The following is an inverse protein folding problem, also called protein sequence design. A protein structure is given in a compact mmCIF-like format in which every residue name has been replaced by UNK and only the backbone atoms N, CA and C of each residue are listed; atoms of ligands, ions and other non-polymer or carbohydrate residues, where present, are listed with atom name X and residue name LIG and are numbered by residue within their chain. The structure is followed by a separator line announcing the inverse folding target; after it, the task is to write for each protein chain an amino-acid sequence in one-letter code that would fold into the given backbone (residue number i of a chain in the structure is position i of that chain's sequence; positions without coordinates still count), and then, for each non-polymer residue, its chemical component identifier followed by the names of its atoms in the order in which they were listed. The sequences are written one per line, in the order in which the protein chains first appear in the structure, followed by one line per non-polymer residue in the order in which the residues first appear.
data_IF_357317298514
#
_entry.id   IF_357317298514
#
_cell.length_a   1.000
_cell.length_b   1.000
_cell.length_c   1.000
_cell.angle_alpha   90.00
_cell.angle_beta   90.00
_cell.angle_gamma   90.00
#
_symmetry.space_group_name_H-M   'P 1'
#
loop_
_entity.id
_entity.type
_entity.pdbx_description
1 polymer ?
#
# COMPACT_ATOMS: atom_id res chain seq x y z
N UNK A 1 -2.12 -19.90 -6.98
CA UNK A 1 -2.01 -20.34 -6.02
C UNK A 1 -1.53 -19.47 -4.89
N UNK A 2 -2.20 -19.13 -3.82
CA UNK A 2 -2.39 -18.22 -2.94
C UNK A 2 -1.55 -17.29 -2.12
N UNK A 3 -1.09 -16.64 -3.43
CA UNK A 3 0.26 -15.60 -2.58
C UNK A 3 0.14 -14.50 -3.45
N UNK A 4 -1.10 -13.76 -3.87
CA UNK A 4 -1.31 -12.75 -4.11
C UNK A 4 -1.87 -11.51 -3.36
N UNK A 5 -2.80 -12.09 -2.08
CA UNK A 5 -3.60 -10.96 -1.52
C UNK A 5 -2.55 -10.71 -0.17
N UNK A 6 -1.68 -11.80 0.90
CA UNK A 6 -0.97 -11.29 2.20
C UNK A 6 0.17 -10.46 1.46
N UNK A 7 0.84 -10.08 0.37
CA UNK A 7 1.46 -9.26 -0.19
C UNK A 7 1.57 -7.37 -0.01
N UNK A 8 0.55 -7.23 -0.30
CA UNK A 8 -0.08 -6.05 -0.63
C UNK A 8 -0.34 -5.32 1.07
N UNK A 9 -1.47 -6.72 1.96
CA UNK A 9 -1.64 -5.68 3.28
C UNK A 9 -0.26 -5.78 3.98
N UNK A 10 0.97 -6.64 3.98
CA UNK A 10 2.31 -6.71 4.07
C UNK A 10 2.93 -5.69 3.99
N UNK A 11 2.87 -4.93 2.96
CA UNK A 11 3.32 -3.68 2.67
C UNK A 11 2.60 -2.55 2.78
N UNK A 12 1.41 -2.46 2.85
CA UNK A 12 0.57 -1.27 3.64
C UNK A 12 0.95 -1.22 5.30
N UNK A 13 0.67 -2.19 5.76
CA UNK A 13 1.52 -2.60 7.39
C UNK A 13 3.06 -1.88 7.59
N UNK A 14 3.77 -2.06 6.60
CA UNK A 14 5.33 -1.95 6.90
C UNK A 14 5.57 -0.76 6.66
N UNK A 15 4.46 0.10 5.50
CA UNK A 15 4.72 1.35 5.30
C UNK A 15 3.80 2.51 5.91
N UNK A 16 2.61 2.02 6.95
CA UNK A 16 2.14 2.56 7.48
C UNK A 16 3.31 2.83 8.95
N UNK A 17 3.12 1.71 9.68
CA UNK A 17 4.44 1.32 10.27
C UNK A 17 5.48 2.69 9.98
N UNK A 18 5.81 2.99 9.00
CA UNK A 18 7.16 3.59 9.14
C UNK A 18 6.57 4.89 8.89
N UNK A 19 5.76 5.39 8.24
CA UNK A 19 4.99 6.54 7.91
C UNK A 19 4.38 7.26 9.31
N UNK A 20 4.21 6.05 10.48
CA UNK A 20 3.47 6.46 12.43
C UNK A 20 5.28 7.06 12.37
N UNK A 21 6.16 6.07 12.44
CA UNK A 21 7.35 6.18 13.47
C UNK A 21 8.46 7.21 12.44
N UNK A 22 8.19 7.65 11.21
CA UNK A 22 9.50 8.44 11.01
C UNK A 22 8.81 9.60 11.48
N UNK A 23 8.27 10.37 11.30
CA UNK A 23 7.95 11.34 12.11
C UNK A 23 8.09 11.44 13.66
N UNK A 24 7.85 10.33 13.72
CA UNK A 24 8.09 10.52 15.78
C UNK A 24 9.81 10.63 15.95
N UNK A 25 9.92 10.22 14.88
CA UNK A 25 11.46 10.25 15.52
C UNK A 25 12.73 11.11 14.30
N UNK A 26 11.72 12.54 13.91
CA UNK A 26 11.82 14.13 13.60
C UNK A 26 12.90 13.28 11.97
N UNK A 27 12.36 12.50 11.17
CA UNK A 27 12.74 11.97 10.16
C UNK A 27 12.35 12.76 8.87
N UNK A 28 10.83 13.40 9.58
CA UNK A 28 9.75 13.60 8.04
C UNK A 28 8.84 14.64 8.35
N UNK A 29 8.33 15.49 8.07
CA UNK A 29 6.98 16.59 8.25
C UNK A 29 6.00 15.72 7.72
N UNK A 30 5.40 15.99 9.04
CA UNK A 30 3.95 14.92 9.17
C UNK A 30 3.14 15.62 8.09
N UNK A 31 3.56 16.94 7.63
CA UNK A 31 2.59 17.37 6.84
C UNK A 31 3.05 17.17 5.29
N UNK A 32 4.31 16.55 5.31
CA UNK A 32 4.44 15.82 3.89
C UNK A 32 4.57 14.29 3.92
N UNK A 33 4.70 13.62 5.10
CA UNK A 33 4.47 12.17 4.80
C UNK A 33 2.93 12.00 4.90
N UNK A 34 2.21 11.85 5.77
CA UNK A 34 0.69 11.83 4.99
C UNK A 34 0.07 11.81 3.81
N UNK A 35 0.32 13.01 2.64
CA UNK A 35 -0.30 12.89 1.63
C UNK A 35 0.50 11.78 0.77
N UNK A 36 2.04 11.31 0.73
CA UNK A 36 2.61 10.16 0.48
C UNK A 36 2.17 8.85 0.79
N UNK A 37 1.89 8.85 2.10
CA UNK A 37 1.42 7.43 2.29
C UNK A 37 -0.12 7.41 1.64
N UNK A 38 -1.00 8.27 1.76
CA UNK A 38 -2.26 8.18 0.98
C UNK A 38 -2.16 7.99 -0.40
N UNK A 39 -1.44 8.58 -1.04
CA UNK A 39 -1.09 7.81 -2.57
C UNK A 39 -0.51 6.52 -2.51
N UNK A 40 0.44 6.03 -1.77
CA UNK A 40 0.84 4.92 -1.95
C UNK A 40 -0.24 3.44 -1.54
N UNK A 41 -1.05 4.14 -0.53
CA UNK A 41 -2.07 2.98 -0.39
C UNK A 41 -3.22 3.67 -1.97
N UNK A 42 -3.23 4.14 -2.10
CA UNK A 42 -4.09 4.72 -3.27
C UNK A 42 -3.43 3.97 -4.46
N UNK A 43 -2.31 3.67 -4.74
CA UNK A 43 -1.42 2.96 -5.69
C UNK A 43 -1.52 1.47 -5.47
N UNK A 44 -1.22 1.08 -4.43
CA UNK A 44 -1.55 -0.34 -3.82
C UNK A 44 -2.80 -0.55 -4.42
N UNK A 45 -3.73 -0.22 -3.76
CA UNK A 45 -5.49 -0.57 -3.87
C UNK A 45 -5.61 -0.42 -5.41
N UNK A 46 -5.05 0.26 -6.32
CA UNK A 46 -5.26 0.36 -7.89
C UNK A 46 -4.42 -0.68 -8.33
N UNK A 47 -3.15 -1.48 -7.97
CA UNK A 47 -2.68 -2.67 -8.45
C UNK A 47 -3.07 -3.38 -7.90
N UNK A 48 -3.77 -3.95 -7.04
CA UNK A 48 -4.48 -4.91 -6.78
C UNK A 48 -5.98 -4.93 -7.14
N UNK A 49 -6.69 -3.90 -7.17
CA UNK A 49 -7.43 -3.36 -8.23
C UNK A 49 -7.74 -4.09 -10.02
N UNK A 50 -6.57 -3.83 -10.55
CA UNK A 50 -5.92 -4.09 -11.85
C UNK A 50 -5.75 -5.71 -11.76
N UNK A 51 -5.30 -6.33 -10.67
CA UNK A 51 -5.43 -7.60 -10.59
C UNK A 51 -5.96 -8.63 -10.69
N UNK A 52 -7.11 -7.83 -9.43
CA UNK A 52 -8.58 -8.28 -9.71
C UNK A 52 -9.26 -8.61 -10.93
N UNK A 53 -9.14 -7.74 -11.91
CA UNK A 53 -9.85 -7.26 -12.80
C UNK A 53 -9.09 -8.17 -13.81
N UNK A 54 -7.76 -8.49 -13.83
CA UNK A 54 -6.94 -9.80 -14.87
C UNK A 54 -7.69 -11.06 -14.60
N UNK A 55 -7.91 -11.34 -13.61
CA UNK A 55 -8.38 -12.74 -13.14
C UNK A 55 -9.59 -12.79 -13.40
N UNK A 56 -10.47 -11.74 -13.25
CA UNK A 56 -11.61 -11.74 -13.62
C UNK A 56 -11.71 -12.04 -15.49
N UNK A 57 -10.31 -11.10 -16.22
CA UNK A 57 -10.35 -10.97 -17.51
C UNK A 57 -9.63 -12.39 -18.22
N UNK A 58 -9.23 -13.17 -17.13
CA UNK A 58 -8.46 -14.69 -17.44
C UNK A 58 -9.73 -15.88 -17.68
N UNK A 59 -10.83 -15.31 -17.32
CA UNK A 59 -11.92 -16.62 -17.36
C UNK A 59 -12.03 -17.85 -16.24
N UNK A 60 -11.21 -17.21 -14.65
CA UNK A 60 -12.76 -18.10 -13.60
C UNK A 60 -13.56 -17.30 -13.04
#
# INVERSE_FOLDING_TARGET
MLKGWRFPIAGILIVGAAAAGAPLLGLSDYGRTIPMFILFVLFVGALQLLEWLKDRRRGR
#
